data_IF_213396110131
#
_entry.id   IF_213396110131
#
_cell.length_a   1.000
_cell.length_b   1.000
_cell.length_c   1.000
_cell.angle_alpha   90.00
_cell.angle_beta   90.00
_cell.angle_gamma   90.00
#
_symmetry.space_group_name_H-M   'P 1'
#
loop_
_entity.id
_entity.type
_entity.pdbx_description
1 polymer ?
#
# COMPACT_ATOMS: atom_id res chain seq x y z
N UNK A 1 2.72 -23.25 3.51
CA UNK A 1 1.74 -22.49 4.06
C UNK A 1 1.42 -21.41 5.57
N UNK A 2 2.08 -22.47 6.37
CA UNK A 2 2.46 -22.37 7.93
C UNK A 2 3.78 -21.15 7.78
N UNK A 3 5.03 -21.09 6.80
CA UNK A 3 5.98 -20.56 7.16
C UNK A 3 6.30 -19.19 6.81
N UNK A 4 4.75 -19.26 5.89
CA UNK A 4 4.70 -17.64 5.06
C UNK A 4 3.69 -16.45 6.42
N UNK A 5 3.32 -17.64 6.74
CA UNK A 5 2.27 -16.75 8.09
C UNK A 5 2.94 -16.38 9.07
N UNK A 6 4.20 -17.19 9.16
CA UNK A 6 4.56 -17.04 10.23
C UNK A 6 5.84 -16.14 10.45
N UNK A 7 6.62 -15.93 8.86
CA UNK A 7 7.38 -14.95 9.05
C UNK A 7 7.51 -13.39 9.11
N UNK A 8 5.63 -13.56 8.21
CA UNK A 8 4.74 -12.42 8.44
C UNK A 8 4.53 -11.73 10.42
N UNK A 9 4.37 -13.11 10.77
CA UNK A 9 3.82 -12.63 12.10
C UNK A 9 5.33 -11.91 13.30
N UNK A 10 6.15 -12.68 12.77
CA UNK A 10 7.74 -12.55 13.73
C UNK A 10 8.13 -10.72 13.32
N UNK A 11 7.79 -10.35 12.38
CA UNK A 11 8.01 -9.48 11.37
C UNK A 11 7.49 -8.37 11.74
N UNK A 12 5.94 -8.51 12.42
CA UNK A 12 4.96 -7.68 12.68
C UNK A 12 5.58 -7.62 14.02
N UNK A 13 6.04 -8.68 14.99
CA UNK A 13 6.08 -8.53 16.87
C UNK A 13 7.31 -7.58 16.65
N UNK A 14 8.83 -7.61 15.95
CA UNK A 14 9.92 -6.58 15.49
C UNK A 14 8.94 -5.66 15.40
N UNK A 15 8.59 -5.14 14.37
CA UNK A 15 7.76 -3.98 14.36
C UNK A 15 7.18 -3.46 15.29
N UNK A 16 6.14 -3.82 15.85
CA UNK A 16 5.51 -3.21 17.04
C UNK A 16 6.63 -2.43 18.34
N UNK A 17 7.38 -3.46 18.41
CA UNK A 17 8.20 -2.99 19.43
C UNK A 17 9.34 -2.29 18.70
N UNK A 18 9.54 -1.63 17.59
CA UNK A 18 10.02 -0.52 16.66
C UNK A 18 10.22 1.01 17.48
N UNK A 19 11.89 1.33 17.55
CA UNK A 19 12.22 2.52 18.52
C UNK A 19 13.36 3.19 17.61
N UNK A 20 13.37 3.28 16.55
CA UNK A 20 14.50 3.75 15.42
C UNK A 20 14.74 5.09 14.87
N UNK A 21 13.46 5.64 15.08
CA UNK A 21 12.97 6.91 14.42
C UNK A 21 12.30 7.88 15.45
N UNK A 22 12.04 9.13 15.48
CA UNK A 22 11.10 10.24 16.40
C UNK A 22 9.65 10.09 16.65
N UNK A 23 9.45 8.96 15.64
CA UNK A 23 8.07 8.72 15.77
C UNK A 23 7.41 8.20 16.86
N UNK A 24 8.45 7.24 16.91
CA UNK A 24 8.37 6.31 18.05
C UNK A 24 7.69 6.45 19.53
N UNK A 25 7.74 8.09 19.66
CA UNK A 25 8.05 8.71 20.83
C UNK A 25 6.17 10.01 20.91
N UNK A 26 5.87 9.72 19.74
CA UNK A 26 5.03 10.53 19.53
C UNK A 26 3.45 9.51 19.01
N UNK A 27 4.02 8.74 18.54
CA UNK A 27 2.35 7.37 18.09
C UNK A 27 2.00 6.95 19.23
N UNK A 28 0.73 6.64 18.85
CA UNK A 28 0.19 6.13 20.09
C UNK A 28 0.37 4.58 19.95
N UNK A 29 0.47 4.00 18.62
CA UNK A 29 0.54 2.49 18.20
C UNK A 29 1.03 2.62 16.89
N UNK A 30 1.70 1.56 16.09
CA UNK A 30 2.61 0.68 15.15
C UNK A 30 1.12 0.40 14.19
N UNK A 31 1.19 1.00 13.48
CA UNK A 31 0.07 0.33 12.03
C UNK A 31 1.29 -0.47 11.53
N UNK A 32 1.02 -1.75 11.46
CA UNK A 32 2.14 -2.63 10.80
C UNK A 32 1.77 -2.79 9.38
N UNK A 33 0.07 -2.77 9.12
CA UNK A 33 -0.62 -2.82 8.11
C UNK A 33 -1.59 -4.49 8.06
N UNK A 34 -2.65 -4.71 6.95
CA UNK A 34 -3.38 -5.16 7.23
C UNK A 34 -4.02 -5.90 6.11
N UNK A 35 -4.52 -7.08 5.82
CA UNK A 35 -5.07 -7.94 4.59
C UNK A 35 -5.00 -9.34 4.42
N UNK A 36 -4.92 -9.84 3.29
CA UNK A 36 -4.42 -11.09 2.97
C UNK A 36 -3.24 -11.39 2.44
N UNK A 37 -2.29 -11.86 3.61
CA UNK A 37 -0.98 -12.19 3.56
C UNK A 37 -0.39 -12.85 2.36
N UNK A 38 -1.40 -12.92 1.53
CA UNK A 38 -0.91 -13.80 0.31
C UNK A 38 -1.98 -13.14 -1.06
N UNK A 39 -1.82 -11.50 -0.87
CA UNK A 39 -3.08 -11.03 -1.44
C UNK A 39 -1.99 -10.91 -2.77
N UNK A 40 -2.21 -10.85 -4.16
CA UNK A 40 -1.08 -10.96 -5.81
C UNK A 40 -1.36 -9.17 -5.71
N UNK A 41 -2.61 -8.10 -4.93
CA UNK A 41 -2.47 -6.85 -4.63
C UNK A 41 -1.99 -6.45 -3.41
N UNK A 42 -0.79 -5.94 -3.27
CA UNK A 42 -0.43 -4.69 -2.27
C UNK A 42 -0.50 -3.08 -2.53
N UNK A 43 -1.48 -2.44 -1.70
CA UNK A 43 -1.86 -1.10 -1.49
C UNK A 43 -0.83 -0.64 -0.55
N UNK A 44 0.18 0.74 -0.66
CA UNK A 44 1.34 1.34 -0.32
C UNK A 44 0.54 2.84 -0.48
N UNK A 45 0.57 3.12 1.19
CA UNK A 45 0.58 4.92 1.24
C UNK A 45 1.60 5.58 2.20
N UNK A 46 1.66 6.75 2.50
CA UNK A 46 2.67 7.41 2.51
C UNK A 46 2.99 7.26 4.62
N UNK A 47 1.63 7.51 5.09
CA UNK A 47 1.85 7.30 6.54
C UNK A 47 0.43 6.97 7.25
N UNK A 48 0.34 6.81 8.41
CA UNK A 48 -0.95 6.32 9.42
C UNK A 48 -1.37 8.10 9.26
N UNK A 49 -2.36 8.18 9.42
CA UNK A 49 -3.46 9.79 9.74
C UNK A 49 -3.60 9.29 11.52
N UNK A 50 -4.15 10.53 12.34
CA UNK A 50 -4.61 10.34 13.62
C UNK A 50 -5.60 9.26 13.68
N UNK A 51 -6.49 9.14 12.72
CA UNK A 51 -7.52 7.96 13.29
C UNK A 51 -7.07 6.96 13.31
N UNK A 52 -6.20 5.96 12.31
CA UNK A 52 -5.26 5.40 12.48
C UNK A 52 -4.19 4.54 13.24
N UNK A 53 -3.90 5.94 14.25
CA UNK A 53 -2.91 5.92 15.18
C UNK A 53 -4.20 5.74 16.57
N UNK A 54 -5.35 6.16 16.61
CA UNK A 54 -6.13 5.56 17.74
C UNK A 54 -6.65 4.08 17.22
N UNK A 55 -7.27 3.46 15.94
CA UNK A 55 -7.98 2.66 15.63
C UNK A 55 -6.34 1.42 15.39
N UNK A 56 -5.08 1.64 15.25
CA UNK A 56 -4.28 0.42 15.56
C UNK A 56 -4.37 -0.34 13.88
N UNK A 57 -5.22 0.90 12.64
CA UNK A 57 -5.45 -0.17 11.33
C UNK A 57 -5.08 1.14 10.31
N UNK A 58 -4.68 0.40 9.23
CA UNK A 58 -4.00 1.34 8.01
C UNK A 58 -6.08 1.85 7.41
N UNK A 59 -5.54 3.48 7.12
CA UNK A 59 -6.67 3.88 5.90
C UNK A 59 -8.10 3.53 6.57
N UNK A 60 -8.64 3.73 7.86
CA UNK A 60 -9.26 4.06 8.82
C UNK A 60 -10.21 5.59 8.74
N UNK A 61 -9.60 6.41 8.52
CA UNK A 61 -10.01 7.72 8.82
C UNK A 61 -11.05 8.30 7.11
N UNK A 62 -11.23 9.51 6.92
CA UNK A 62 -12.31 9.69 5.78
C UNK A 62 -11.36 9.21 4.42
N UNK A 63 -10.32 9.35 4.43
CA UNK A 63 -9.23 9.14 3.35
C UNK A 63 -9.14 7.37 3.50
N UNK A 64 -9.01 6.66 3.88
CA UNK A 64 -9.51 5.37 4.10
C UNK A 64 -10.95 4.55 3.81
N UNK A 65 -12.23 5.18 4.49
CA UNK A 65 -13.58 5.39 3.68
C UNK A 65 -13.56 5.36 2.57
N UNK A 66 -13.03 6.35 1.56
CA UNK A 66 -12.95 6.70 0.20
C UNK A 66 -11.98 5.70 -0.16
N UNK A 67 -10.99 4.95 0.16
CA UNK A 67 -9.92 4.22 -0.68
C UNK A 67 -11.18 2.98 -0.38
N UNK A 68 -11.60 2.61 0.47
CA UNK A 68 -12.81 1.40 0.55
C UNK A 68 -13.93 0.94 -0.17
N UNK A 69 -14.87 2.53 -0.82
CA UNK A 69 -15.69 2.57 -1.64
C UNK A 69 -14.97 2.22 -2.99
N UNK A 70 -13.83 2.84 -3.58
CA UNK A 70 -13.04 2.69 -4.59
C UNK A 70 -12.88 1.57 -4.98
N UNK A 71 -12.07 0.52 -3.90
CA UNK A 71 -11.71 -0.83 -3.75
C UNK A 71 -12.89 -1.57 -3.88
N UNK A 72 -13.99 -1.41 -3.28
CA UNK A 72 -15.28 -2.05 -3.58
C UNK A 72 -15.83 -2.02 -5.02
N UNK A 73 -15.88 -0.60 -5.63
CA UNK A 73 -16.28 -0.35 -7.03
C UNK A 73 -15.94 -1.35 -7.62
N UNK A 74 -14.45 -1.70 -7.50
CA UNK A 74 -13.51 -2.75 -8.33
C UNK A 74 -13.68 -4.10 -8.11
N UNK A 75 -14.40 -4.29 -6.71
CA UNK A 75 -15.16 -5.95 -6.71
C UNK A 75 -13.59 -6.24 -5.92
N UNK A 76 -13.03 -5.57 -5.11
CA UNK A 76 -11.80 -5.95 -4.26
C UNK A 76 -11.91 -5.80 -2.90
N UNK A 77 -11.66 -7.04 -2.00
CA UNK A 77 -12.03 -6.87 -0.86
C UNK A 77 -10.72 -7.05 0.04
N UNK A 78 -10.73 -5.98 1.02
CA UNK A 78 -9.54 -5.75 1.83
C UNK A 78 -8.58 -7.03 2.40
N UNK A 79 -9.64 -8.04 2.81
CA UNK A 79 -9.19 -9.37 3.71
C UNK A 79 -9.16 -10.20 2.22
N UNK A 80 -9.40 -10.72 1.49
CA UNK A 80 -9.81 -11.47 0.18
C UNK A 80 -8.18 -11.04 -1.07
N UNK A 81 -8.40 -9.75 -1.28
CA UNK A 81 -8.03 -9.51 -2.38
C UNK A 81 -6.18 -8.88 -2.32
N UNK A 82 -6.35 -8.01 -1.23
CA UNK A 82 -5.58 -6.94 -0.58
C UNK A 82 -4.63 -7.36 0.63
N UNK A 83 -3.52 -6.86 0.31
CA UNK A 83 -2.67 -5.89 1.91
C UNK A 83 -2.36 -4.43 1.49
N UNK A 84 -3.09 -4.02 2.31
CA UNK A 84 -2.87 -2.37 3.34
C UNK A 84 -1.75 -1.92 3.60
N UNK A 85 -0.66 -1.50 3.48
CA UNK A 85 0.61 -0.93 4.11
C UNK A 85 0.80 0.78 4.23
N UNK A 86 1.87 1.36 4.44
CA UNK A 86 2.25 2.11 4.51
C UNK A 86 4.23 2.17 4.37
N UNK A 87 4.66 3.37 3.99
CA UNK A 87 6.12 3.58 3.85
C UNK A 87 6.41 3.50 4.65
N UNK A 88 5.89 4.45 6.32
CA UNK A 88 6.01 4.27 7.80
C UNK A 88 4.95 3.93 8.34
N UNK A 89 5.78 3.73 9.26
CA UNK A 89 4.39 2.60 10.58
C UNK A 89 3.57 3.72 11.26
N UNK A 90 3.96 4.60 11.48
CA UNK A 90 3.96 5.39 12.84
C UNK A 90 3.21 6.48 12.29
N UNK A 91 2.35 7.29 13.13
CA UNK A 91 1.66 8.76 12.78
C UNK A 91 2.76 9.52 13.00
N UNK A 92 2.78 10.44 12.17
CA UNK A 92 4.06 11.82 11.83
C UNK A 92 2.86 12.97 12.82
N UNK A 93 3.23 13.70 13.83
CA UNK A 93 2.47 14.51 14.39
C UNK A 93 1.86 15.78 13.29
N UNK A 94 0.87 16.11 13.86
CA UNK A 94 -0.43 17.13 12.47
C UNK A 94 -0.20 16.30 11.71
N UNK A 95 -0.02 15.33 11.23
CA UNK A 95 -0.52 14.61 10.02
C UNK A 95 0.61 14.58 9.24
N UNK A 96 1.94 15.70 9.21
CA UNK A 96 3.13 15.75 8.58
C UNK A 96 3.24 15.07 7.40
N UNK A 97 3.98 15.62 6.63
CA UNK A 97 4.75 14.05 5.58
C UNK A 97 6.03 13.89 6.53
N UNK A 98 6.27 12.25 6.44
CA UNK A 98 7.23 11.83 7.04
C UNK A 98 9.08 12.56 6.77
N UNK A 99 10.07 12.67 7.50
CA UNK A 99 11.07 13.59 6.80
C UNK A 99 12.03 12.08 6.15
N UNK A 100 12.51 12.53 5.24
CA UNK A 100 13.57 11.35 4.37
C UNK A 100 14.15 10.26 5.21
N UNK A 101 14.64 10.48 6.69
CA UNK A 101 15.47 9.89 7.60
C UNK A 101 14.18 8.85 8.22
N UNK A 102 13.06 9.34 8.57
CA UNK A 102 11.65 8.83 9.26
C UNK A 102 11.18 7.37 7.85
N UNK A 103 11.31 7.53 6.71
CA UNK A 103 11.10 7.05 5.25
C UNK A 103 12.61 6.25 5.34
N UNK A 104 13.30 6.54 5.34
CA UNK A 104 14.49 5.44 5.22
C UNK A 104 15.04 4.40 6.51
N UNK A 105 14.77 4.82 7.03
CA UNK A 105 14.64 3.79 8.69
C UNK A 105 13.74 2.98 8.90
N UNK A 106 12.51 3.28 7.95
CA UNK A 106 10.66 2.32 7.93
C UNK A 106 10.95 1.83 7.16
N UNK A 107 11.62 2.11 5.87
CA UNK A 107 11.01 1.15 4.43
C UNK A 107 11.78 0.33 4.33
N UNK A 108 13.02 -0.29 5.37
CA UNK A 108 13.61 -2.25 5.30
C UNK A 108 11.96 -2.84 5.36
N UNK A 109 11.35 -2.78 6.60
CA UNK A 109 10.18 -3.12 7.16
C UNK A 109 9.16 -3.24 5.65
N UNK A 110 8.89 -2.49 5.04
CA UNK A 110 7.81 -2.61 4.11
C UNK A 110 8.39 -3.40 3.06
N UNK A 111 9.77 -3.18 2.51
CA UNK A 111 10.11 -4.01 1.62
C UNK A 111 10.16 -5.84 2.15
N UNK A 112 10.18 -5.79 3.24
CA UNK A 112 10.46 -7.00 3.71
C UNK A 112 8.63 -7.82 3.58
N UNK A 113 7.98 -7.35 4.03
CA UNK A 113 6.02 -7.00 4.42
C UNK A 113 6.20 -7.47 2.12
N UNK A 114 6.53 -6.36 1.83
CA UNK A 114 6.36 -6.57 -0.01
C UNK A 114 7.22 -8.35 -0.33
N UNK A 115 8.58 -8.62 0.01
CA UNK A 115 9.05 -9.77 -0.24
C UNK A 115 7.96 -11.12 0.44
N UNK A 116 7.68 -11.03 1.94
CA UNK A 116 7.09 -12.37 2.49
C UNK A 116 5.39 -12.58 1.58
N UNK A 117 4.85 -11.20 1.44
CA UNK A 117 3.60 -11.24 0.83
C UNK A 117 3.60 -11.71 -0.73
N UNK A 118 4.50 -11.59 -1.33
CA UNK A 118 4.86 -11.75 -2.87
C UNK A 118 3.82 -10.92 -3.78
N UNK A 119 3.29 -9.68 -3.78
CA UNK A 119 2.54 -9.39 -4.38
C UNK A 119 2.87 -9.23 -5.75
N UNK A 120 2.14 -9.41 -6.83
CA UNK A 120 2.23 -9.04 -8.25
C UNK A 120 2.45 -7.70 -8.59
N UNK A 121 1.14 -6.84 -8.02
CA UNK A 121 0.88 -5.43 -8.29
C UNK A 121 0.77 -5.23 -6.85
N UNK A 122 1.52 -3.50 -7.09
CA UNK A 122 1.44 -2.29 -5.99
C UNK A 122 0.79 -1.00 -6.71
N UNK A 123 -0.11 -0.79 -5.78
CA UNK A 123 -0.93 0.48 -6.23
C UNK A 123 0.06 1.12 -4.94
N UNK A 124 0.85 2.48 -5.64
CA UNK A 124 1.47 3.36 -5.15
C UNK A 124 0.46 4.92 -5.29
N UNK A 125 0.16 5.31 -3.50
CA UNK A 125 -1.23 5.86 -3.12
C UNK A 125 0.01 7.23 -3.09
N UNK A 126 -0.26 8.07 -4.00
CA UNK A 126 -0.14 9.54 -4.14
C UNK A 126 1.84 9.90 -4.01
N UNK A 127 2.57 11.13 -3.94
CA UNK A 127 3.66 11.43 -4.66
C UNK A 127 4.53 11.08 -3.60
N UNK A 128 4.33 10.93 -2.76
CA UNK A 128 5.33 10.33 -1.32
C UNK A 128 5.43 9.01 -1.50
N UNK A 129 4.32 7.92 -1.82
CA UNK A 129 4.97 6.63 -1.86
C UNK A 129 5.14 5.97 -3.13
N UNK A 130 4.86 6.91 -4.64
CA UNK A 130 5.58 7.01 -6.12
C UNK A 130 7.29 7.39 -5.68
N UNK A 131 7.13 8.11 -4.58
CA UNK A 131 8.97 8.99 -4.78
C UNK A 131 9.72 7.57 -4.21
N UNK A 132 9.00 7.07 -2.74
CA UNK A 132 9.77 5.64 -2.19
C UNK A 132 9.94 5.12 -2.70
N UNK A 133 9.11 4.23 -3.49
CA UNK A 133 8.98 3.32 -3.81
C UNK A 133 9.86 2.98 -5.41
N UNK A 134 9.79 4.32 -6.28
CA UNK A 134 10.05 4.37 -7.57
C UNK A 134 11.24 5.11 -8.01
N UNK A 135 11.53 6.32 -6.88
CA UNK A 135 12.52 7.05 -6.62
C UNK A 135 12.10 8.40 -7.38
N UNK A 136 12.99 9.45 -7.42
CA UNK A 136 12.98 10.82 -7.45
C UNK A 136 12.20 11.46 -9.19
N UNK A 137 12.80 10.56 -9.80
CA UNK A 137 12.18 11.09 -11.57
C UNK A 137 10.66 10.99 -11.83
N UNK A 138 9.81 9.91 -10.93
CA UNK A 138 8.59 9.88 -11.28
C UNK A 138 7.60 11.02 -10.59
N UNK A 139 6.65 11.60 -11.24
CA UNK A 139 5.82 12.29 -10.69
C UNK A 139 4.38 11.90 -10.61
N UNK A 140 3.61 12.20 -9.53
CA UNK A 140 2.72 11.83 -10.00
C UNK A 140 1.34 11.99 -10.67
N UNK A 141 1.59 13.51 -11.41
CA UNK A 141 0.54 14.44 -11.94
C UNK A 141 0.70 13.79 -13.39
N UNK A 142 1.98 13.09 -13.94
CA UNK A 142 2.25 12.82 -15.08
C UNK A 142 2.03 11.44 -15.15
N UNK A 143 2.63 10.32 -13.93
CA UNK A 143 2.81 9.29 -14.05
C UNK A 143 1.78 8.66 -13.45
N UNK A 144 0.81 8.70 -13.01
CA UNK A 144 -0.32 7.98 -12.53
C UNK A 144 -0.79 7.35 -13.52
N UNK A 145 -1.25 6.49 -13.53
CA UNK A 145 -2.34 5.32 -14.52
C UNK A 145 -1.14 4.86 -15.25
N UNK A 146 0.12 4.99 -15.26
CA UNK A 146 1.10 3.89 -15.81
C UNK A 146 1.64 2.70 -15.06
N UNK A 147 1.87 1.65 -15.70
CA UNK A 147 2.49 0.55 -15.40
C UNK A 147 4.15 0.88 -15.55
N UNK A 148 4.52 1.32 -14.15
CA UNK A 148 6.03 1.12 -13.97
C UNK A 148 6.81 -0.28 -12.94
N UNK A 149 8.06 -0.38 -13.35
CA UNK A 149 8.58 -1.52 -13.01
C UNK A 149 8.96 -1.09 -11.50
N UNK A 150 8.75 -1.95 -10.35
CA UNK A 150 9.16 -1.24 -8.93
C UNK A 150 9.83 -2.77 -8.20
N UNK A 151 10.77 -2.84 -7.83
CA UNK A 151 11.68 -4.24 -7.78
C UNK A 151 11.23 -5.65 -7.90
N UNK A 152 10.88 -5.91 -9.22
CA UNK A 152 10.71 -6.54 -9.84
C UNK A 152 9.17 -6.80 -10.21
N UNK A 153 7.96 -6.19 -9.47
CA UNK A 153 6.59 -5.85 -9.90
C UNK A 153 6.18 -4.81 -10.45
N UNK A 154 4.89 -5.04 -10.82
CA UNK A 154 4.58 -4.29 -11.53
C UNK A 154 3.65 -2.94 -10.64
N UNK A 155 3.66 -1.66 -10.65
CA UNK A 155 3.72 -0.86 -9.83
C UNK A 155 2.73 0.07 -10.57
N UNK A 156 1.21 0.61 -9.89
CA UNK A 156 0.41 1.45 -10.56
C UNK A 156 0.28 2.96 -9.61
N UNK A 157 0.93 4.05 -9.80
CA UNK A 157 0.80 5.55 -8.89
C UNK A 157 -0.72 5.61 -9.19
N UNK A 158 -1.19 6.15 -7.81
CA UNK A 158 -2.76 6.66 -8.57
C UNK A 158 -2.20 8.36 -7.32
N UNK A 159 -3.71 8.79 -7.54
CA UNK A 159 -3.77 9.75 -6.68
C UNK A 159 -4.33 9.64 -4.95
N UNK A 160 -3.73 9.84 -4.11
CA UNK A 160 -3.48 9.38 -3.12
C UNK A 160 -5.42 9.68 -2.40
N UNK A 161 -5.88 9.45 -1.85
CA UNK A 161 -7.89 9.44 -1.92
C UNK A 161 -7.60 11.17 -0.95
N UNK A 162 -7.09 10.95 0.23
CA UNK A 162 -6.81 12.70 0.71
C UNK A 162 -7.03 13.67 -0.12
N UNK A 163 -6.07 13.78 -1.13
CA UNK A 163 -6.10 14.73 -2.94
C UNK A 163 -7.18 14.36 -2.78
N UNK A 164 -8.26 13.41 -3.60
CA UNK A 164 -9.60 13.65 -4.23
C UNK A 164 -10.78 14.15 -3.34
N UNK A 165 -10.40 13.97 -1.98
CA UNK A 165 -11.38 14.75 -0.73
C UNK A 165 -11.33 16.43 -1.35
N UNK A 166 -9.88 16.83 -1.43
CA UNK A 166 -9.68 17.97 -1.11
C UNK A 166 -10.05 18.89 -2.78
N UNK A 167 -9.85 17.94 -3.50
CA UNK A 167 -10.61 18.28 -4.95
C UNK A 167 -10.65 17.04 -5.98
N UNK A 168 -12.45 17.36 -6.23
CA UNK A 168 -13.08 16.51 -6.65
C UNK A 168 -12.88 16.10 -7.87
N UNK A 169 -12.71 16.81 -8.97
CA UNK A 169 -12.19 16.63 -10.00
C UNK A 169 -11.13 15.33 -10.36
N UNK A 170 -10.18 15.30 -9.58
CA UNK A 170 -9.01 13.84 -9.37
C UNK A 170 -9.85 12.66 -9.34
N UNK A 171 -11.22 12.57 -8.81
CA UNK A 171 -12.36 11.39 -9.03
C UNK A 171 -12.19 10.73 -10.26
N UNK A 172 -12.39 11.33 -11.60
CA UNK A 172 -12.32 10.65 -13.10
C UNK A 172 -11.16 10.15 -12.95
N UNK A 173 -10.49 10.56 -13.01
CA UNK A 173 -9.10 10.52 -13.79
C UNK A 173 -8.23 9.44 -12.89
N UNK A 174 -8.34 9.48 -11.32
CA UNK A 174 -8.51 8.22 -10.66
C UNK A 174 -8.88 6.73 -10.55
N UNK A 175 -10.14 6.77 -11.25
CA UNK A 175 -11.14 5.48 -11.65
C UNK A 175 -10.75 5.16 -12.60
N UNK A 176 -10.42 6.12 -13.63
CA UNK A 176 -9.27 5.36 -14.80
C UNK A 176 -7.91 4.33 -15.22
N UNK A 177 -7.64 5.04 -13.88
CA UNK A 177 -6.28 4.25 -13.35
C UNK A 177 -6.49 2.72 -12.71
N UNK A 178 -7.65 2.92 -11.68
CA UNK A 178 -7.83 1.53 -11.20
C UNK A 178 -8.82 0.39 -11.80
N UNK A 179 -9.87 1.31 -13.35
CA UNK A 179 -9.57 0.41 -13.98
C UNK A 179 -8.83 -0.77 -14.80
N UNK A 180 -7.74 0.38 -14.75
CA UNK A 180 -6.81 -0.88 -15.56
C UNK A 180 -5.71 -1.53 -14.43
N UNK A 181 -5.81 -1.13 -13.08
CA UNK A 181 -5.39 -2.27 -11.90
C UNK A 181 -6.27 -3.06 -12.13
N UNK A 182 -7.57 -3.43 -12.08
CA UNK A 182 -9.06 -4.22 -12.68
C UNK A 182 -8.67 -4.99 -13.82
N UNK A 183 -7.98 -4.93 -14.90
CA UNK A 183 -7.81 -5.17 -16.02
C UNK A 183 -6.39 -5.77 -15.87
N UNK A 184 -6.02 -5.62 -15.79
CA UNK A 184 -4.06 -6.62 -15.32
C UNK A 184 -4.42 -7.67 -13.69
N UNK A 185 -5.14 -7.43 -13.01
CA UNK A 185 -4.86 -8.24 -12.47
C UNK A 185 -6.13 -9.74 -13.11
N UNK A 186 -6.67 -9.44 -13.56
CA UNK A 186 -7.72 -10.31 -14.54
C UNK A 186 -7.29 -10.89 -15.24
N UNK A 187 -5.95 -10.63 -15.86
CA UNK A 187 -5.36 -11.16 -17.23
C UNK A 187 -4.29 -12.10 -15.93
N UNK A 188 -3.71 -11.55 -15.21
CA UNK A 188 -2.87 -12.39 -13.88
C UNK A 188 -3.53 -13.56 -13.68
N UNK A 189 -4.43 -13.89 -13.32
CA UNK A 189 -5.60 -14.71 -12.64
C UNK A 189 -6.06 -15.47 -13.75
N UNK A 190 -5.86 -15.31 -14.95
CA UNK A 190 -6.39 -16.10 -16.19
C UNK A 190 -5.17 -16.19 -16.81
N UNK A 191 -3.83 -15.82 -16.68
CA UNK A 191 -2.46 -16.44 -16.90
C UNK A 191 -2.15 -17.81 -15.80
N UNK A 192 -2.39 -17.47 -14.49
CA UNK A 192 -2.28 -18.71 -13.45
C UNK A 192 -3.22 -19.77 -13.78
N UNK A 193 -4.79 -19.28 -14.10
CA UNK A 193 -5.07 -20.22 -14.58
C UNK A 193 -4.80 -21.73 -15.42
N UNK A 194 -4.92 -20.83 -17.04
CA UNK A 194 -3.95 -21.67 -17.77
C UNK A 194 -2.85 -22.57 -17.42
N UNK A 195 -1.86 -21.75 -17.07
CA UNK A 195 -0.72 -22.61 -16.88
C UNK A 195 -0.88 -23.85 -15.71
N UNK A 196 -1.77 -23.94 -14.50
CA UNK A 196 -2.62 -24.58 -13.96
C UNK A 196 -2.80 -26.30 -14.60
N UNK A 197 -4.26 -25.89 -15.70
CA UNK A 197 -4.39 -26.60 -16.74
C UNK A 197 -3.76 -27.27 -17.74
N UNK A 198 -2.72 -26.71 -18.23
CA UNK A 198 -1.58 -27.47 -19.11
C UNK A 198 -0.64 -27.91 -18.72
N UNK A 199 -0.50 -28.27 -16.94
CA UNK A 199 0.84 -28.75 -16.18
C UNK A 199 0.15 -29.87 -15.45
N UNK A 200 -1.55 -30.24 -16.01
CA UNK A 200 -2.00 -31.83 -15.79
C UNK A 200 -2.08 -32.59 -17.01
#
# INVERSE_FOLDING_TARGET
MLAMNQSLNELKDQVLKCTNCSLAYTRRQVIFGEGNPRASIMVVGEAPGYDEDIQGRPFVGKSGQLLDKILAACGFSRTEHLYISNIVKCHPPENRVPTLNEAEICMPYLLKQIEIIDPKILILLGASSLKYMAGNTYRITRDRGKWIPVNGRLAMPVFHPAALLRNPALKRPTWDDYKEVVRKYRELLMSIISRITYSN
#
